data_IF_862021994597
#
_entry.id   IF_862021994597
#
_cell.length_a   1.000
_cell.length_b   1.000
_cell.length_c   1.000
_cell.angle_alpha   90.00
_cell.angle_beta   90.00
_cell.angle_gamma   90.00
#
_symmetry.space_group_name_H-M   'P 1'
#
loop_
_entity.id
_entity.type
_entity.pdbx_description
1 polymer ?
#
# COMPACT_ATOMS: atom_id res chain seq x y z
N UNK A 1 19.41 -28.01 -30.96
CA UNK A 1 18.80 -26.54 -30.67
C UNK A 1 17.97 -26.00 -30.17
N UNK A 2 17.72 -26.14 -28.82
CA UNK A 2 16.43 -25.34 -28.55
C UNK A 2 17.00 -23.92 -27.77
N UNK A 3 16.10 -22.80 -28.45
CA UNK A 3 16.31 -21.46 -28.07
C UNK A 3 15.80 -21.04 -27.19
N UNK A 4 16.16 -20.12 -26.04
CA UNK A 4 16.20 -20.15 -24.23
C UNK A 4 15.27 -18.80 -24.34
N UNK A 5 14.40 -19.28 -23.62
CA UNK A 5 13.29 -18.82 -23.58
C UNK A 5 13.78 -17.59 -22.70
N UNK A 6 13.57 -16.13 -23.12
CA UNK A 6 13.84 -15.26 -22.45
C UNK A 6 12.96 -14.70 -21.94
N UNK A 7 12.89 -14.89 -20.54
CA UNK A 7 12.01 -14.07 -19.36
C UNK A 7 11.96 -12.86 -19.34
N UNK A 8 10.70 -12.27 -20.38
CA UNK A 8 10.80 -10.78 -19.95
C UNK A 8 10.95 -10.10 -18.26
N UNK A 9 11.88 -9.55 -18.40
CA UNK A 9 11.99 -9.02 -17.18
C UNK A 9 10.92 -7.92 -16.87
N UNK A 10 9.90 -8.19 -15.87
CA UNK A 10 8.74 -7.27 -15.81
C UNK A 10 9.38 -5.83 -15.78
N UNK A 11 8.80 -4.73 -16.19
CA UNK A 11 9.32 -3.67 -16.13
C UNK A 11 8.44 -3.05 -14.74
N UNK A 12 8.57 -3.14 -13.78
CA UNK A 12 8.21 -2.90 -12.79
C UNK A 12 7.46 -0.97 -12.98
N UNK A 13 6.93 -0.90 -13.51
CA UNK A 13 6.41 0.55 -13.78
C UNK A 13 5.72 1.00 -12.58
N UNK A 14 6.61 1.60 -11.65
CA UNK A 14 6.06 2.57 -10.62
C UNK A 14 5.31 3.72 -10.90
N UNK A 15 4.07 3.22 -10.79
CA UNK A 15 3.28 3.99 -11.05
C UNK A 15 3.47 5.13 -10.01
N UNK A 16 3.53 6.37 -10.56
CA UNK A 16 3.19 7.76 -9.39
C UNK A 16 2.26 8.16 -9.65
N UNK A 17 1.33 8.09 -9.21
CA UNK A 17 0.01 8.57 -8.84
C UNK A 17 0.53 10.28 -8.14
N UNK A 18 0.63 10.15 -6.80
CA UNK A 18 1.46 11.21 -6.11
C UNK A 18 2.22 11.84 -6.50
N UNK A 19 2.63 12.73 -7.39
CA UNK A 19 3.63 13.84 -7.69
C UNK A 19 5.12 13.99 -6.04
N UNK A 20 5.75 14.00 -6.30
CA UNK A 20 7.03 14.10 -5.91
C UNK A 20 6.83 15.35 -4.79
N UNK A 21 6.37 16.24 -4.81
CA UNK A 21 5.75 17.28 -3.98
C UNK A 21 5.14 17.06 -2.96
N UNK A 22 3.60 16.50 -3.51
CA UNK A 22 2.39 16.06 -2.75
C UNK A 22 3.14 14.96 -1.82
N UNK A 23 3.78 13.87 -2.45
CA UNK A 23 4.41 12.54 -1.69
C UNK A 23 4.97 13.34 -0.43
N UNK A 24 6.00 14.38 -0.51
CA UNK A 24 7.12 14.55 0.53
C UNK A 24 6.30 15.00 1.56
N UNK A 25 5.34 15.76 0.90
CA UNK A 25 4.02 16.60 2.04
C UNK A 25 3.21 15.40 2.97
N UNK A 26 2.66 14.98 1.98
CA UNK A 26 1.41 14.08 2.64
C UNK A 26 2.53 12.82 3.91
N UNK A 27 3.57 12.28 3.38
CA UNK A 27 4.20 10.95 4.15
C UNK A 27 4.76 12.11 5.04
N UNK A 28 4.88 12.81 5.14
CA UNK A 28 5.65 13.93 6.48
C UNK A 28 4.76 13.81 7.86
N UNK A 29 4.20 13.14 7.84
CA UNK A 29 2.92 12.90 9.34
C UNK A 29 1.75 11.61 8.89
N UNK A 30 2.14 10.58 9.60
CA UNK A 30 0.75 9.89 9.25
C UNK A 30 -0.43 10.21 9.34
N UNK A 31 -0.95 10.59 10.51
CA UNK A 31 -2.07 11.40 10.48
C UNK A 31 -2.76 11.92 9.25
N UNK A 32 -2.01 12.61 8.98
CA UNK A 32 -2.16 13.80 7.76
C UNK A 32 -2.23 12.25 6.33
N UNK A 33 -1.22 11.67 6.60
CA UNK A 33 -1.54 10.55 4.95
C UNK A 33 -3.07 9.73 5.56
N UNK A 34 -2.98 9.83 6.53
CA UNK A 34 -4.62 8.37 6.66
C UNK A 34 -5.81 9.41 6.40
N UNK A 35 -5.65 10.56 6.43
CA UNK A 35 -6.80 11.09 6.44
C UNK A 35 -6.93 11.88 4.87
N UNK A 36 -5.81 12.38 4.49
CA UNK A 36 -6.12 12.54 2.55
C UNK A 36 -6.12 11.16 2.17
N UNK A 37 -6.00 9.63 2.29
CA UNK A 37 -6.06 8.75 1.85
C UNK A 37 -7.80 8.42 2.09
N UNK A 38 -8.04 8.43 3.65
CA UNK A 38 -9.82 8.12 3.46
C UNK A 38 -10.60 9.16 2.50
N UNK A 39 -10.05 10.74 2.46
CA UNK A 39 -10.83 11.87 1.31
C UNK A 39 -10.54 10.92 -0.02
N UNK A 40 -9.96 10.55 -0.24
CA UNK A 40 -9.08 9.93 -1.74
C UNK A 40 -9.97 8.61 -1.91
N UNK A 41 -10.63 8.03 -0.90
CA UNK A 41 -11.03 6.35 -1.47
C UNK A 41 -12.32 7.67 -1.56
N UNK A 42 -13.63 8.30 -0.16
CA UNK A 42 -14.60 8.46 -0.58
C UNK A 42 -14.69 9.45 -2.14
N UNK A 43 -13.90 10.33 -2.41
CA UNK A 43 -13.66 10.95 -3.58
C UNK A 43 -13.80 10.11 -4.96
N UNK A 44 -13.29 8.95 -4.64
CA UNK A 44 -12.61 8.03 -5.73
C UNK A 44 -14.10 7.48 -6.51
N UNK A 45 -14.81 6.80 -4.79
CA UNK A 45 -16.11 6.16 -4.87
C UNK A 45 -16.98 7.18 -5.68
N UNK A 46 -17.25 8.42 -5.43
CA UNK A 46 -18.09 9.48 -5.50
C UNK A 46 -17.77 9.52 -6.96
N UNK A 47 -16.68 9.96 -7.60
CA UNK A 47 -16.38 9.69 -8.96
C UNK A 47 -16.90 8.64 -9.63
N UNK A 48 -16.51 7.66 -9.36
CA UNK A 48 -16.76 6.15 -9.89
C UNK A 48 -18.42 6.27 -10.09
N UNK A 49 -18.89 6.41 -9.34
CA UNK A 49 -20.30 5.94 -9.17
C UNK A 49 -21.47 7.23 -10.13
N UNK A 50 -20.79 9.07 -10.22
CA UNK A 50 -21.63 10.03 -11.17
C UNK A 50 -20.49 10.02 -12.28
N UNK A 51 -18.98 9.93 -12.39
CA UNK A 51 -18.46 10.21 -13.47
C UNK A 51 -17.85 9.15 -13.90
N UNK A 52 -17.72 8.24 -13.98
CA UNK A 52 -16.95 6.85 -14.27
C UNK A 52 -15.29 6.44 -13.27
N UNK A 53 -15.04 5.34 -14.46
CA UNK A 53 -14.12 4.70 -13.57
C UNK A 53 -12.15 5.90 -13.79
N UNK A 54 -12.65 6.23 -15.17
CA UNK A 54 -11.54 7.28 -15.83
C UNK A 54 -11.58 7.78 -14.70
N UNK A 55 -12.03 8.92 -14.16
CA UNK A 55 -12.04 10.06 -13.15
C UNK A 55 -11.79 9.32 -12.08
N UNK A 56 -12.42 8.37 -11.54
CA UNK A 56 -12.07 7.72 -9.96
C UNK A 56 -11.01 6.99 -10.20
N UNK A 57 -9.80 6.61 -11.29
CA UNK A 57 -8.65 6.33 -10.93
C UNK A 57 -7.66 6.42 -10.54
N UNK A 58 -7.56 7.76 -10.64
CA UNK A 58 -6.24 8.63 -10.30
C UNK A 58 -6.85 8.98 -8.56
N UNK A 59 -7.82 8.75 -8.07
CA UNK A 59 -7.97 9.02 -6.61
C UNK A 59 -7.51 7.65 -5.95
N UNK A 60 -8.08 6.57 -6.61
CA UNK A 60 -7.68 4.91 -5.86
C UNK A 60 -6.15 5.01 -6.36
N UNK A 61 -5.55 5.12 -6.88
CA UNK A 61 -3.88 5.46 -7.03
C UNK A 61 -2.87 5.98 -5.55
N UNK A 62 -3.85 7.01 -5.92
CA UNK A 62 -3.20 8.23 -4.75
C UNK A 62 -3.27 7.18 -3.47
N UNK A 63 -4.33 7.01 -2.78
CA UNK A 63 -5.01 6.41 -1.81
C UNK A 63 -4.01 5.08 -1.87
N UNK A 64 -4.06 4.36 -2.61
CA UNK A 64 -3.15 3.17 -2.36
C UNK A 64 -1.46 3.36 -2.09
N UNK A 65 -1.07 4.71 -2.70
CA UNK A 65 0.38 4.85 -2.55
C UNK A 65 0.65 5.44 -0.89
N UNK A 66 -0.56 5.82 -0.34
CA UNK A 66 -0.35 6.57 0.97
C UNK A 66 -1.18 5.61 2.22
N UNK A 67 -1.80 3.94 1.42
CA UNK A 67 -1.87 3.23 2.37
C UNK A 67 -0.84 2.66 2.20
N UNK A 68 0.04 2.50 1.17
CA UNK A 68 1.15 1.26 1.08
C UNK A 68 2.08 2.15 2.56
N UNK A 69 2.58 3.46 2.16
CA UNK A 69 3.36 4.49 3.51
C UNK A 69 3.00 3.84 4.75
N UNK A 70 1.23 4.26 4.88
CA UNK A 70 0.84 3.88 6.35
C UNK A 70 1.24 2.17 6.57
N UNK A 71 0.77 1.53 5.99
CA UNK A 71 1.58 -0.03 6.18
C UNK A 71 2.82 -0.21 6.84
N UNK A 72 4.02 0.39 5.88
CA UNK A 72 5.22 0.38 5.99
C UNK A 72 5.41 1.05 7.17
N UNK A 73 4.99 1.79 8.07
CA UNK A 73 4.83 3.37 9.20
C UNK A 73 4.64 2.09 10.55
N UNK A 74 2.79 1.61 10.11
CA UNK A 74 2.38 1.13 11.01
C UNK A 74 2.83 -0.61 11.23
N UNK A 75 3.31 -1.25 10.41
CA UNK A 75 3.39 -2.44 10.30
C UNK A 75 2.22 -3.65 10.37
N UNK A 76 2.73 -4.31 9.42
CA UNK A 76 1.42 -5.45 9.46
C UNK A 76 0.97 -6.20 10.74
N UNK A 77 1.39 -6.21 12.08
CA UNK A 77 0.54 -6.31 13.00
C UNK A 77 -0.45 -5.41 13.32
N UNK A 78 -0.71 -4.04 12.75
CA UNK A 78 -1.96 -3.29 13.09
C UNK A 78 -2.51 -3.85 11.63
N UNK A 79 -3.70 -4.57 12.44
CA UNK A 79 -5.26 -5.34 11.48
C UNK A 79 -5.62 -3.92 10.67
N UNK A 80 -5.56 -2.11 11.10
CA UNK A 80 -6.32 -1.44 10.47
C UNK A 80 -5.58 -1.19 8.84
N UNK A 81 -3.75 -1.40 9.40
CA UNK A 81 -3.23 -0.39 8.63
C UNK A 81 -3.46 -1.70 6.56
N UNK A 82 -3.20 -3.20 7.25
CA UNK A 82 -3.09 -4.13 6.39
C UNK A 82 -5.01 -4.22 5.51
N UNK A 83 -6.00 -3.83 6.48
CA UNK A 83 -7.08 -3.73 6.03
C UNK A 83 -7.80 -2.74 5.25
N UNK A 84 -6.75 -1.69 5.65
CA UNK A 84 -7.19 -0.64 3.90
C UNK A 84 -6.33 -0.51 3.01
N UNK A 85 -5.24 -1.11 3.23
CA UNK A 85 -3.86 -1.18 2.54
C UNK A 85 -4.93 -2.10 1.28
N UNK A 86 -5.31 -3.05 1.62
CA UNK A 86 -5.91 -4.42 0.70
C UNK A 86 -7.60 -3.55 0.26
N UNK A 87 -8.25 -2.43 1.03
CA UNK A 87 -8.80 -2.49 0.15
C UNK A 87 -8.31 -1.27 -0.92
N UNK A 88 -7.62 -0.07 -0.86
CA UNK A 88 -7.70 0.53 -1.52
C UNK A 88 -6.94 0.08 -2.70
N UNK A 89 -5.92 -1.31 -2.38
CA UNK A 89 -5.75 -2.21 -3.91
C UNK A 89 -6.53 -2.60 -4.36
N UNK A 90 -7.87 -3.03 -4.30
CA UNK A 90 -9.06 -3.28 -4.15
C UNK A 90 -9.87 -2.39 -4.88
N UNK A 91 -9.51 -1.52 -4.83
CA UNK A 91 -10.76 -0.22 -5.31
C UNK A 91 -9.74 0.41 -6.89
N UNK A 92 -8.30 0.39 -6.51
CA UNK A 92 -7.80 0.66 -7.44
C UNK A 92 -7.52 -0.86 -9.16
N UNK A 93 -7.60 -1.89 -8.20
CA UNK A 93 -7.96 -3.19 -9.54
C UNK A 93 -8.88 -3.30 -9.90
N UNK A 94 -10.27 -3.02 -9.12
CA UNK A 94 -11.12 -2.88 -9.77
C UNK A 94 -11.49 -2.00 -10.85
N UNK A 95 -11.10 -1.24 -10.81
CA UNK A 95 -11.43 0.40 -11.42
C UNK A 95 -10.42 0.07 -12.72
N UNK A 96 -9.65 -0.15 -12.36
CA UNK A 96 -8.20 -0.23 -13.69
C UNK A 96 -8.66 -1.68 -14.46
N UNK A 97 -9.41 -2.75 -13.83
CA UNK A 97 -10.12 -3.92 -14.49
C UNK A 97 -11.13 -3.45 -15.37
N UNK A 98 -12.03 -2.81 -15.14
CA UNK A 98 -13.35 -2.03 -16.33
C UNK A 98 -12.58 -0.91 -16.67
N UNK A 99 -11.47 -0.67 -16.68
CA UNK A 99 -10.81 0.07 -17.94
C UNK A 99 -10.10 -0.74 -18.87
N UNK A 100 -9.68 -1.99 -18.42
CA UNK A 100 -9.05 -2.62 -19.32
C UNK A 100 -7.62 -2.31 -19.36
N UNK A 101 -7.10 -2.12 -17.95
CA UNK A 101 -5.69 -1.59 -18.14
C UNK A 101 -4.88 -2.38 -17.29
N UNK A 102 -4.77 -3.44 -18.15
CA UNK A 102 -3.80 -4.42 -17.04
C UNK A 102 -2.43 -4.48 -16.55
N UNK A 103 -2.02 -3.85 -16.97
CA UNK A 103 -0.79 -3.04 -16.64
C UNK A 103 -0.59 -2.70 -15.13
N UNK A 104 -1.32 -2.26 -14.91
CA UNK A 104 -2.15 -1.47 -13.92
C UNK A 104 -2.69 -2.61 -12.32
N UNK A 105 -3.84 -3.61 -13.12
CA UNK A 105 -3.58 -4.46 -12.65
C UNK A 105 -2.62 -5.39 -12.14
N UNK A 106 -1.45 -5.71 -12.86
CA UNK A 106 -0.72 -6.70 -12.65
C UNK A 106 0.41 -5.81 -11.83
N UNK A 107 0.66 -4.41 -11.57
CA UNK A 107 0.95 -3.79 -10.62
C UNK A 107 0.62 -3.89 -9.08
N UNK A 108 -1.11 -3.66 -9.07
CA UNK A 108 -1.15 -3.68 -7.61
C UNK A 108 -1.31 -4.83 -7.31
N UNK A 109 -1.60 -6.02 -7.68
CA UNK A 109 -1.50 -6.99 -7.36
C UNK A 109 -0.48 -7.49 -6.88
N UNK A 110 0.93 -6.90 -7.71
CA UNK A 110 2.18 -7.31 -7.50
C UNK A 110 2.70 -6.76 -5.93
N UNK A 111 2.36 -5.39 -5.74
CA UNK A 111 2.80 -4.83 -4.72
C UNK A 111 1.71 -5.51 -3.87
N UNK A 112 0.63 -5.66 -3.57
CA UNK A 112 0.00 -6.26 -2.34
C UNK A 112 0.41 -7.41 -2.08
N UNK A 113 0.88 -8.64 -3.25
CA UNK A 113 1.10 -9.67 -2.92
C UNK A 113 2.94 -9.34 -2.14
N UNK A 114 3.71 -8.25 -2.31
CA UNK A 114 4.98 -8.06 -2.05
C UNK A 114 4.57 -7.92 -0.28
N UNK A 115 3.94 -6.71 -0.03
CA UNK A 115 3.22 -6.45 0.58
C UNK A 115 2.75 -7.41 1.92
N UNK A 116 2.00 -7.71 1.81
CA UNK A 116 1.35 -9.16 2.47
C UNK A 116 1.84 -10.31 2.30
N UNK A 117 2.75 -10.43 1.72
CA UNK A 117 3.65 -11.66 1.82
C UNK A 117 4.89 -11.58 2.47
N UNK A 118 5.88 -10.41 2.58
CA UNK A 118 6.85 -10.39 3.95
C UNK A 118 6.58 -11.00 5.28
N UNK A 119 7.50 -11.60 5.91
CA UNK A 119 6.98 -11.62 7.32
C UNK A 119 6.76 -10.75 8.62
N UNK A 120 5.27 -10.62 8.97
CA UNK A 120 5.45 -9.66 10.20
C UNK A 120 7.05 -9.75 10.73
N UNK A 121 7.57 -8.49 10.94
CA UNK A 121 9.20 -8.02 11.22
C UNK A 121 8.53 -8.81 13.05
N UNK A 122 8.95 -9.77 13.80
CA UNK A 122 8.61 -10.01 15.16
C UNK A 122 9.25 -8.81 16.15
N UNK A 123 8.47 -8.12 16.47
CA UNK A 123 8.35 -7.14 17.36
C UNK A 123 9.18 -7.29 18.23
N UNK A 124 10.73 -7.35 18.40
CA UNK A 124 12.07 -7.80 19.57
C UNK A 124 11.46 -7.30 20.28
N UNK A 125 10.66 -8.28 20.98
CA UNK A 125 9.94 -8.22 22.37
C UNK A 125 11.37 -8.07 23.34
N UNK A 126 11.39 -6.50 23.53
CA UNK A 126 11.95 -6.19 24.87
C UNK A 126 11.59 -6.98 26.00
N UNK A 127 12.49 -8.09 26.73
CA UNK A 127 12.46 -8.99 27.79
C UNK A 127 12.28 -7.67 28.49
N UNK A 128 10.90 -7.44 29.33
CA UNK A 128 10.80 -7.17 30.75
C UNK A 128 12.04 -7.83 32.12
N UNK A 129 12.62 -7.26 32.58
CA UNK A 129 12.87 -7.67 33.90
C UNK A 129 13.69 -8.82 34.31
N UNK A 130 14.99 -8.89 33.93
CA UNK A 130 15.78 -9.99 34.45
C UNK A 130 16.26 -9.04 36.03
N UNK A 131 15.17 -9.52 37.07
CA UNK A 131 15.45 -8.65 38.15
C UNK A 131 16.85 -9.80 39.03
N UNK A 132 17.78 -8.48 39.20
CA UNK A 132 19.03 -8.89 40.00
C UNK A 132 18.76 -8.77 41.84
N UNK A 133 17.55 -10.16 41.91
CA UNK A 133 17.97 -10.29 43.27
C UNK A 133 18.90 -10.83 43.76
N UNK A 134 19.47 -10.36 45.02
CA UNK A 134 20.42 -11.30 46.06
C UNK A 134 21.96 -11.21 45.45
N UNK A 135 22.35 -10.14 46.43
CA UNK A 135 23.79 -10.49 47.49
C UNK A 135 23.45 -9.06 47.96
N UNK A 136 22.65 -9.49 49.30
CA UNK A 136 23.23 -8.63 50.87
C UNK A 136 22.38 -9.82 51.95
N UNK A 137 24.07 -10.33 51.96
CA UNK A 137 23.99 -11.07 53.19
C UNK A 137 24.55 -12.48 53.71
#
# INVERSE_FOLDING_TARGET
>A
MFTATKRSRGVIVKLRFLCAHHRQWLIAEPQRAERWMLGWVEQGEALLAQEGPEQALPFFGCALELADFLLIVRGRADASAVRRFSDCARHLLATAAILEEWSMCHWAVGLAQQRLAEEPVAAIVAKPGESTDGLLH
#
